data_IF_100011107234
#
_entry.id   IF_100011107234
#
_cell.length_a   1.000
_cell.length_b   1.000
_cell.length_c   1.000
_cell.angle_alpha   90.00
_cell.angle_beta   90.00
_cell.angle_gamma   90.00
#
_symmetry.space_group_name_H-M   'P 1'
#
loop_
_entity.id
_entity.type
_entity.pdbx_description
1 polymer ?
#
# COMPACT_ATOMS: atom_id res chain seq x y z
N UNK A 1 29.48 3.73 44.86
CA UNK A 1 29.60 3.45 43.55
C UNK A 1 27.77 3.07 43.30
N UNK A 2 27.25 3.67 42.50
CA UNK A 2 26.35 3.42 41.97
C UNK A 2 25.90 2.95 40.88
N UNK A 3 25.10 2.02 40.85
CA UNK A 3 24.82 0.67 40.06
C UNK A 3 24.24 1.28 38.67
N UNK A 4 25.36 1.13 37.60
CA UNK A 4 24.95 1.48 36.55
C UNK A 4 23.57 0.52 35.93
N UNK A 5 22.21 1.75 36.34
CA UNK A 5 21.51 0.59 35.84
C UNK A 5 21.10 0.51 33.98
N UNK A 6 21.53 -0.28 33.83
CA UNK A 6 21.50 -1.00 32.00
C UNK A 6 19.86 -0.78 32.46
N UNK A 7 19.87 0.15 31.10
CA UNK A 7 18.24 0.38 30.74
C UNK A 7 18.47 -1.10 29.57
N UNK A 8 17.42 -2.07 29.38
CA UNK A 8 17.01 -2.94 28.83
C UNK A 8 16.81 -2.36 27.28
N UNK A 9 18.15 -2.52 26.86
CA UNK A 9 18.10 -1.83 24.89
C UNK A 9 16.95 -2.53 24.08
N UNK A 10 15.70 -3.06 24.29
CA UNK A 10 15.17 -4.05 23.39
C UNK A 10 14.08 -3.17 23.75
N UNK A 11 13.11 -2.99 22.48
CA UNK A 11 12.22 -1.81 22.36
C UNK A 11 11.35 -3.00 22.41
N UNK A 12 10.59 -2.33 23.65
CA UNK A 12 9.15 -3.55 23.90
C UNK A 12 8.31 -2.96 22.81
N UNK A 13 7.42 -3.86 21.21
CA UNK A 13 6.66 -3.78 20.26
C UNK A 13 5.67 -4.19 20.39
N UNK A 14 5.40 -4.81 21.67
CA UNK A 14 4.29 -5.81 21.88
C UNK A 14 2.57 -4.78 22.09
N UNK A 15 3.18 -3.84 22.63
CA UNK A 15 2.27 -2.74 22.61
C UNK A 15 1.56 -2.32 21.16
N UNK A 16 2.78 -2.58 19.97
CA UNK A 16 2.26 -2.51 18.43
C UNK A 16 0.96 -3.41 17.99
N UNK A 17 1.99 -4.51 17.92
CA UNK A 17 1.24 -5.87 17.06
C UNK A 17 1.62 -7.07 17.93
N UNK A 18 0.79 -8.09 17.64
CA UNK A 18 1.04 -9.29 18.87
C UNK A 18 2.71 -9.80 17.66
N UNK A 19 3.07 -10.66 18.66
CA UNK A 19 4.56 -10.99 18.25
C UNK A 19 4.84 -11.37 16.68
N UNK A 20 5.71 -11.61 16.25
CA UNK A 20 5.58 -12.08 14.98
C UNK A 20 5.57 -14.06 14.64
N UNK A 21 5.98 -14.22 15.98
CA UNK A 21 5.79 -15.69 15.86
C UNK A 21 4.45 -16.27 16.31
N UNK A 22 3.58 -15.00 16.68
CA UNK A 22 2.26 -15.66 17.15
C UNK A 22 1.14 -16.11 15.77
N UNK A 23 0.08 -16.58 16.38
CA UNK A 23 -1.28 -17.12 15.27
C UNK A 23 -2.03 -15.55 15.28
N UNK A 24 -1.91 -14.74 15.81
CA UNK A 24 -2.78 -13.71 15.98
C UNK A 24 -2.07 -12.79 14.77
N UNK A 25 -0.68 -12.82 14.69
CA UNK A 25 0.07 -11.62 13.90
C UNK A 25 -0.02 -12.19 12.27
N UNK A 26 -0.10 -13.84 12.25
CA UNK A 26 -0.43 -14.38 10.91
C UNK A 26 -2.02 -14.15 10.53
N UNK A 27 -2.81 -14.61 11.26
CA UNK A 27 -4.26 -13.84 10.81
C UNK A 27 -4.53 -12.25 10.14
N UNK A 28 -3.86 -11.66 11.21
CA UNK A 28 -3.60 -10.12 10.59
C UNK A 28 -2.76 -10.06 9.27
N UNK A 29 -1.45 -10.98 8.96
CA UNK A 29 -0.94 -10.71 7.79
C UNK A 29 -1.95 -11.45 6.97
N UNK A 30 -2.25 -12.69 6.80
CA UNK A 30 -3.26 -13.25 6.13
C UNK A 30 -4.52 -12.72 5.61
N UNK A 31 -4.86 -11.69 6.60
CA UNK A 31 -5.90 -10.39 6.59
C UNK A 31 -5.70 -9.55 5.67
N UNK A 32 -4.60 -9.11 5.51
CA UNK A 32 -3.95 -7.65 5.29
C UNK A 32 -3.38 -7.98 3.62
N UNK A 33 -3.15 -9.38 3.30
CA UNK A 33 -2.78 -10.02 2.09
C UNK A 33 -3.90 -10.72 1.09
N UNK A 34 -5.30 -11.05 1.69
CA UNK A 34 -6.48 -11.31 1.44
C UNK A 34 -7.20 -9.66 1.12
N UNK A 35 -7.21 -8.79 1.60
CA UNK A 35 -7.80 -7.47 1.61
C UNK A 35 -6.98 -6.72 -0.18
N UNK A 36 -5.58 -7.21 0.37
CA UNK A 36 -4.64 -6.60 -1.50
C UNK A 36 -5.43 -7.19 -2.21
N UNK A 37 -5.29 -8.17 -2.18
CA UNK A 37 -6.28 -9.12 -3.52
C UNK A 37 -7.70 -8.79 -4.11
N UNK A 38 -8.08 -8.48 -3.01
CA UNK A 38 -9.72 -7.49 -2.91
C UNK A 38 -9.58 -6.16 -3.47
N UNK A 39 -8.77 -5.39 -3.29
CA UNK A 39 -8.33 -4.07 -4.05
C UNK A 39 -7.84 -4.15 -5.41
N UNK A 40 -6.72 -5.38 -5.92
CA UNK A 40 -6.61 -5.67 -7.40
C UNK A 40 -8.23 -5.82 -8.04
N UNK A 41 -8.74 -6.90 -7.60
CA UNK A 41 -10.05 -7.00 -8.43
C UNK A 41 -10.76 -5.28 -8.55
N UNK A 42 -11.40 -4.90 -7.20
CA UNK A 42 -11.80 -3.47 -7.11
C UNK A 42 -11.25 -2.37 -8.24
N UNK A 43 -9.64 -2.15 -8.31
CA UNK A 43 -9.18 -1.58 -9.15
C UNK A 43 -9.14 -2.16 -10.57
N UNK A 44 -9.39 -3.27 -10.75
CA UNK A 44 -9.17 -3.27 -12.13
C UNK A 44 -11.17 -3.39 -12.81
N UNK A 45 -11.94 -3.34 -12.12
CA UNK A 45 -12.76 -3.11 -12.35
C UNK A 45 -13.58 -1.72 -11.90
N UNK A 46 -12.36 -0.87 -11.30
CA UNK A 46 -12.83 0.77 -11.59
C UNK A 46 -13.53 0.98 -12.83
N UNK A 47 -14.55 1.75 -12.93
CA UNK A 47 -15.20 2.52 -14.04
C UNK A 47 -14.15 4.18 -14.43
N UNK A 48 -14.36 4.34 -15.69
CA UNK A 48 -13.39 5.80 -16.15
C UNK A 48 -13.82 6.45 -14.70
N UNK A 49 -12.74 7.41 -14.86
CA UNK A 49 -12.72 8.69 -13.78
C UNK A 49 -13.33 9.87 -14.27
N UNK A 50 -14.86 9.66 -14.41
CA UNK A 50 -16.10 11.03 -14.57
C UNK A 50 -16.55 11.10 -13.52
N UNK A 51 -17.14 12.65 -13.76
CA UNK A 51 -17.83 12.94 -12.10
C UNK A 51 -18.63 12.11 -11.43
N UNK A 52 -19.68 11.55 -12.16
CA UNK A 52 -20.57 10.43 -11.81
C UNK A 52 -20.22 9.16 -11.03
N UNK A 53 -18.75 8.64 -11.49
CA UNK A 53 -18.37 7.75 -10.69
C UNK A 53 -17.43 7.80 -9.77
N UNK A 54 -17.32 9.32 -9.26
CA UNK A 54 -16.60 9.86 -8.31
C UNK A 54 -16.80 9.46 -6.79
N UNK A 55 -17.59 8.69 -6.44
CA UNK A 55 -17.94 8.05 -4.95
C UNK A 55 -17.32 7.14 -5.21
N UNK A 56 -17.89 6.02 -6.12
CA UNK A 56 -16.79 4.60 -6.43
C UNK A 56 -15.53 4.86 -6.24
N UNK A 57 -15.09 5.49 -7.01
CA UNK A 57 -13.48 6.07 -7.01
C UNK A 57 -12.85 6.47 -5.81
N UNK A 58 -14.06 7.38 -4.81
CA UNK A 58 -13.26 7.67 -2.94
C UNK A 58 -13.37 6.58 -2.31
N UNK A 59 -14.27 6.07 -2.43
CA UNK A 59 -14.48 4.22 -1.60
C UNK A 59 -13.41 3.18 -2.10
N UNK A 60 -13.20 3.41 -3.29
CA UNK A 60 -12.08 2.66 -3.69
C UNK A 60 -10.37 3.30 -2.67
N UNK A 61 -10.66 4.54 -3.41
CA UNK A 61 -9.27 5.18 -2.88
C UNK A 61 -9.08 4.97 -1.10
N UNK A 62 -9.99 5.36 -0.43
CA UNK A 62 -9.85 5.49 1.26
C UNK A 62 -9.40 4.13 1.54
N UNK A 63 -10.14 3.11 0.68
CA UNK A 63 -9.63 1.30 1.61
C UNK A 63 -8.10 1.53 0.85
N UNK A 64 -7.89 2.24 -0.09
CA UNK A 64 -6.83 1.40 -0.88
C UNK A 64 -5.65 2.58 0.27
N UNK A 65 -5.76 3.73 0.21
CA UNK A 65 -5.15 4.52 1.46
C UNK A 65 -4.69 3.85 3.08
N UNK A 66 -6.17 3.47 3.80
CA UNK A 66 -6.22 2.03 4.25
C UNK A 66 -5.36 1.27 4.34
N UNK A 67 -5.50 0.45 3.51
CA UNK A 67 -4.34 -0.69 3.34
C UNK A 67 -2.58 -0.06 3.34
N UNK A 68 -2.47 0.97 2.63
CA UNK A 68 -0.98 1.45 2.42
C UNK A 68 -0.54 1.63 3.95
N UNK A 69 -1.81 2.44 4.89
CA UNK A 69 -1.52 2.50 6.28
C UNK A 69 -1.03 1.43 7.10
N UNK A 70 -2.10 0.37 6.83
CA UNK A 70 -1.93 -0.69 7.80
C UNK A 70 -0.68 -1.65 7.11
N UNK A 71 -0.17 -1.65 5.72
CA UNK A 71 0.54 -2.38 5.47
C UNK A 71 2.44 -1.46 5.76
N UNK A 72 2.08 0.04 5.69
CA UNK A 72 3.41 0.42 6.40
C UNK A 72 3.57 -0.11 7.86
N UNK A 73 2.43 0.26 8.60
CA UNK A 73 2.40 -0.02 9.93
C UNK A 73 3.30 -1.57 10.11
N UNK A 74 2.83 -2.90 9.79
CA UNK A 74 3.34 -3.56 9.44
C UNK A 74 4.39 -4.36 9.36
N UNK A 75 5.07 -3.32 8.17
CA UNK A 75 6.91 -3.46 7.28
C UNK A 75 7.32 -2.84 8.71
N UNK A 76 7.14 -1.71 9.20
CA UNK A 76 7.73 -1.10 10.14
C UNK A 76 8.22 -1.89 11.44
N UNK A 77 7.38 -2.75 11.76
CA UNK A 77 6.85 -3.30 13.11
C UNK A 77 8.13 -4.72 12.64
N UNK A 78 8.05 -5.21 11.61
CA UNK A 78 8.80 -6.12 10.76
C UNK A 78 10.45 -5.71 11.18
N UNK A 79 10.54 -4.79 10.36
CA UNK A 79 11.67 -4.36 10.05
C UNK A 79 12.54 -4.01 11.54
N UNK A 80 11.61 -3.31 12.33
CA UNK A 80 12.48 -3.02 14.02
C UNK A 80 12.42 -4.76 14.56
N UNK A 81 12.32 -5.44 14.38
CA UNK A 81 12.23 -7.01 15.02
C UNK A 81 13.43 -7.06 13.79
N UNK A 82 13.96 -6.86 12.67
CA UNK A 82 14.90 -7.68 11.93
C UNK A 82 15.97 -6.79 12.51
N UNK A 83 16.02 -5.80 12.55
CA UNK A 83 17.12 -4.79 13.35
C UNK A 83 17.25 -5.30 14.31
N UNK A 84 16.61 -5.57 15.07
CA UNK A 84 16.79 -6.42 16.39
C UNK A 84 17.90 -7.31 16.37
N UNK A 85 17.36 -8.49 15.53
CA UNK A 85 18.10 -9.68 15.57
C UNK A 85 17.82 -10.36 13.91
N UNK A 86 19.04 -9.46 13.18
CA UNK A 86 18.78 -10.11 11.80
C UNK A 86 18.78 -11.67 11.35
N UNK A 87 19.19 -12.37 12.32
CA UNK A 87 19.13 -14.15 12.43
C UNK A 87 17.82 -14.70 12.77
N UNK A 88 16.88 -14.18 13.11
CA UNK A 88 15.44 -14.62 13.42
C UNK A 88 14.76 -15.24 11.92
N UNK A 89 14.86 -16.22 12.07
CA UNK A 89 14.22 -16.80 10.43
C UNK A 89 12.63 -16.62 10.39
N UNK A 90 12.06 -16.58 11.78
CA UNK A 90 10.45 -15.91 11.44
C UNK A 90 10.29 -14.69 11.34
N UNK A 91 10.97 -14.17 11.42
CA UNK A 91 11.03 -12.50 10.79
C UNK A 91 11.68 -12.42 9.68
N UNK A 92 12.49 -12.90 8.62
CA UNK A 92 12.94 -12.99 7.91
C UNK A 92 11.76 -13.85 6.94
N UNK A 93 11.10 -14.34 7.17
CA UNK A 93 10.02 -15.27 6.38
C UNK A 93 8.87 -14.19 6.19
N UNK A 94 8.42 -13.31 7.21
CA UNK A 94 7.89 -12.29 7.14
C UNK A 94 8.18 -10.93 6.17
N UNK A 95 9.13 -10.46 6.04
CA UNK A 95 10.14 -9.77 5.40
C UNK A 95 9.99 -10.42 3.70
N UNK A 96 10.04 -11.62 3.64
CA UNK A 96 9.84 -12.62 2.17
C UNK A 96 8.38 -12.10 1.89
N UNK A 97 7.58 -12.48 2.91
CA UNK A 97 6.20 -12.61 2.53
C UNK A 97 5.73 -11.01 1.70
N UNK A 98 6.10 -10.29 2.78
CA UNK A 98 6.04 -8.45 2.06
C UNK A 98 6.29 -8.09 0.99
N UNK A 99 7.46 -8.89 0.92
CA UNK A 99 8.12 -8.88 -0.36
C UNK A 99 7.14 -9.27 -1.89
N UNK A 100 6.60 -10.51 -1.54
CA UNK A 100 5.92 -11.28 -2.45
C UNK A 100 4.27 -10.16 -2.30
N UNK A 101 4.32 -9.52 -1.86
CA UNK A 101 2.89 -8.38 -1.95
C UNK A 101 2.84 -7.28 -3.18
N UNK A 102 4.53 -7.22 -3.59
CA UNK A 102 5.09 -6.19 -4.21
C UNK A 102 4.23 -6.04 -5.45
N UNK A 103 4.15 -7.02 -6.41
CA UNK A 103 3.60 -7.59 -7.73
C UNK A 103 2.24 -7.42 -7.23
N UNK A 104 1.11 -6.92 -6.36
CA UNK A 104 -0.20 -7.16 -6.39
C UNK A 104 -0.37 -5.28 -6.15
N UNK A 105 0.82 -4.61 -5.33
CA UNK A 105 0.46 -3.60 -5.02
C UNK A 105 1.26 -2.84 -6.50
N UNK A 106 1.58 -3.54 -7.39
CA UNK A 106 1.99 -2.72 -8.41
C UNK A 106 0.93 -2.58 -9.48
N UNK A 107 0.01 -3.66 -9.50
CA UNK A 107 -1.34 -4.00 -9.94
C UNK A 107 -1.76 -3.10 -9.85
N UNK A 108 -1.98 -2.69 -8.76
CA UNK A 108 -3.16 -1.74 -8.24
C UNK A 108 -2.92 -0.42 -8.44
N UNK A 109 -1.80 0.27 -8.46
CA UNK A 109 -1.26 1.56 -9.16
C UNK A 109 -1.13 1.56 -10.25
N UNK A 110 -0.94 0.40 -11.17
CA UNK A 110 -0.88 0.63 -12.89
C UNK A 110 -2.94 0.54 -13.11
N UNK A 111 -3.19 0.33 -12.10
CA UNK A 111 -5.33 0.22 -12.78
C UNK A 111 -5.15 1.74 -12.62
N UNK A 112 -5.13 2.10 -11.23
CA UNK A 112 -5.12 3.81 -11.28
C UNK A 112 -4.74 4.81 -12.23
N UNK A 113 -2.97 4.18 -12.36
CA UNK A 113 -2.54 4.97 -13.11
C UNK A 113 -2.98 5.14 -14.97
N UNK A 114 -2.95 4.16 -15.24
CA UNK A 114 -3.92 3.47 -16.79
C UNK A 114 -4.97 4.70 -16.74
N UNK A 115 -5.87 4.56 -15.88
CA UNK A 115 -7.16 5.06 -15.87
C UNK A 115 -7.27 6.98 -15.85
N UNK A 116 -6.38 7.22 -15.08
CA UNK A 116 -5.90 8.75 -15.34
C UNK A 116 -5.59 9.54 -15.87
N UNK A 117 -3.96 8.51 -16.77
CA UNK A 117 -3.39 9.11 -18.09
C UNK A 117 -4.30 9.46 -19.60
N UNK A 118 -5.61 8.65 -19.25
CA UNK A 118 -6.39 8.89 -20.15
C UNK A 118 -7.25 10.11 -20.40
N UNK A 119 -7.42 10.45 -19.42
CA UNK A 119 -7.85 11.95 -18.86
C UNK A 119 -7.31 13.37 -19.49
N UNK A 120 -7.90 13.80 -20.44
CA UNK A 120 -7.85 14.81 -20.65
C UNK A 120 -7.31 16.44 -19.49
N UNK A 121 -6.64 17.06 -19.50
CA UNK A 121 -6.17 18.31 -18.26
C UNK A 121 -7.98 19.01 -17.69
N UNK A 122 -8.63 19.52 -18.11
CA UNK A 122 -10.01 19.58 -17.83
C UNK A 122 -10.96 18.74 -17.70
N UNK A 123 -10.75 17.57 -18.04
CA UNK A 123 -11.87 16.48 -17.61
C UNK A 123 -11.21 15.66 -16.36
N UNK A 124 -9.95 16.03 -16.07
CA UNK A 124 -9.21 15.53 -14.74
C UNK A 124 -9.54 16.38 -13.51
N UNK A 125 -9.47 17.44 -13.65
CA UNK A 125 -10.07 18.99 -13.01
C UNK A 125 -11.58 18.51 -12.68
N UNK A 126 -12.45 18.28 -13.77
CA UNK A 126 -13.60 18.42 -13.33
C UNK A 126 -14.13 16.98 -12.57
N UNK A 127 -12.86 15.31 -12.81
CA UNK A 127 -13.21 14.85 -11.74
C UNK A 127 -12.67 15.22 -10.16
N UNK A 128 -11.86 15.55 -10.20
CA UNK A 128 -11.17 16.01 -9.36
C UNK A 128 -12.09 16.99 -8.43
N UNK A 129 -13.12 18.07 -9.12
CA UNK A 129 -13.87 18.25 -8.27
C UNK A 129 -15.60 18.31 -8.08
N UNK A 130 -15.24 17.18 -8.27
CA UNK A 130 -16.71 16.06 -8.23
C UNK A 130 -17.21 15.48 -6.99
N UNK A 131 -15.69 15.38 -6.09
CA UNK A 131 -15.41 14.70 -4.50
C UNK A 131 -14.72 15.70 -3.74
N UNK A 132 -15.51 15.98 -2.55
CA UNK A 132 -14.59 16.97 -1.77
C UNK A 132 -13.01 16.67 -1.09
N UNK A 133 -13.71 14.79 -0.96
CA UNK A 133 -11.91 14.60 -0.21
C UNK A 133 -11.21 14.14 -1.35
N UNK A 134 -11.19 14.27 -2.96
CA UNK A 134 -10.20 14.27 -3.48
C UNK A 134 -9.41 15.23 -3.37
N UNK A 135 -9.76 16.79 -2.65
CA UNK A 135 -8.97 17.74 -2.77
C UNK A 135 -7.60 17.40 -1.75
N UNK A 136 -8.07 16.56 -0.56
CA UNK A 136 -6.98 16.40 0.54
C UNK A 136 -6.14 15.27 -0.20
N UNK A 137 -6.64 14.27 -1.29
CA UNK A 137 -5.79 13.41 -1.56
C UNK A 137 -4.61 13.96 -2.95
N UNK A 138 -5.28 15.40 -3.92
CA UNK A 138 -4.83 15.71 -4.77
C UNK A 138 -3.54 15.57 -5.46
N UNK A 139 -2.54 15.64 -4.63
CA UNK A 139 -1.20 15.46 -4.75
C UNK A 139 -1.29 13.92 -4.98
N UNK A 140 -1.63 12.91 -4.33
CA UNK A 140 -1.39 11.67 -4.89
C UNK A 140 -1.75 11.50 -6.25
N UNK A 141 -3.27 11.66 -6.74
CA UNK A 141 -3.97 11.78 -7.98
C UNK A 141 -3.03 12.56 -9.07
N UNK A 142 -2.18 13.65 -8.53
CA UNK A 142 -1.27 14.04 -9.61
C UNK A 142 0.03 13.56 -9.96
N UNK A 143 0.50 12.96 -8.46
CA UNK A 143 2.20 11.80 -8.86
C UNK A 143 1.34 11.10 -9.41
N UNK A 144 0.22 10.25 -9.41
CA UNK A 144 -0.14 9.26 -10.37
C UNK A 144 -0.39 9.18 -11.72
N UNK A 145 -0.89 10.24 -11.95
CA UNK A 145 -0.74 10.98 -13.50
C UNK A 145 0.50 11.11 -13.76
N UNK A 146 1.50 11.69 -13.16
CA UNK A 146 2.68 12.03 -13.94
C UNK A 146 3.53 10.46 -14.11
N UNK A 147 3.40 9.43 -12.99
CA UNK A 147 4.17 8.34 -13.19
C UNK A 147 3.51 7.59 -14.28
N UNK A 148 2.22 7.91 -14.77
CA UNK A 148 1.49 7.00 -15.70
C UNK A 148 2.69 7.45 -17.20
N UNK A 149 2.46 8.94 -16.85
CA UNK A 149 3.33 9.62 -18.36
C UNK A 149 4.74 8.97 -18.64
N UNK A 150 5.59 8.50 -17.55
CA UNK A 150 6.84 7.50 -17.64
C UNK A 150 7.06 6.64 -17.93
N UNK A 151 5.79 5.55 -17.67
CA UNK A 151 5.84 3.90 -18.37
C UNK A 151 5.76 4.10 -19.85
N UNK A 152 6.29 3.01 -20.55
CA UNK A 152 6.41 2.32 -21.01
C UNK A 152 4.88 1.87 -21.62
N UNK A 153 4.82 1.73 -22.82
CA UNK A 153 3.58 1.08 -23.58
C UNK A 153 3.35 -0.12 -22.98
N UNK A 154 1.80 -0.21 -22.72
CA UNK A 154 1.32 -1.41 -22.24
C UNK A 154 1.50 -2.89 -21.82
N UNK A 155 2.29 -3.16 -23.34
CA UNK A 155 2.99 -4.55 -23.63
C UNK A 155 4.39 -4.44 -23.31
N UNK A 156 5.07 -3.37 -23.01
CA UNK A 156 6.27 -3.77 -22.33
C UNK A 156 5.87 -3.61 -21.11
N UNK A 157 5.17 -3.01 -20.26
CA UNK A 157 5.15 -3.08 -19.15
C UNK A 157 4.77 -4.47 -19.03
N UNK A 158 3.95 -5.43 -18.72
CA UNK A 158 3.53 -6.32 -18.70
C UNK A 158 5.02 -7.29 -18.78
N UNK A 159 6.04 -7.03 -19.56
CA UNK A 159 7.17 -8.05 -19.74
C UNK A 159 8.39 -7.51 -18.92
N UNK A 160 8.46 -6.00 -18.24
CA UNK A 160 9.21 -5.50 -17.13
C UNK A 160 8.73 -6.13 -15.93
N UNK A 161 7.60 -6.37 -15.45
CA UNK A 161 6.81 -6.84 -14.35
C UNK A 161 6.76 -8.24 -13.92
N UNK A 162 7.09 -8.82 -14.95
CA UNK A 162 7.91 -10.73 -14.47
C UNK A 162 8.95 -10.95 -13.78
#
# INVERSE_FOLDING_TARGET
>A
MASADTFPLVWDLDSLFPRPESAEFRELFDALQAELRTLVEAAEALPDPEPAAAGVWADFLKRWEDHLREASDIEAFIECHAAADPANAAVRQWEARLAAMRPLWRRVELAIELRLQGLAADAFETFLAAEGWFGQIRFYLEERRRFARLRLPAEQESLANE
#
